data_IF_047275192532
#
_entry.id   IF_047275192532
#
_cell.length_a   1.000
_cell.length_b   1.000
_cell.length_c   1.000
_cell.angle_alpha   90.00
_cell.angle_beta   90.00
_cell.angle_gamma   90.00
#
_symmetry.space_group_name_H-M   'P 1'
#
loop_
_entity.id
_entity.type
_entity.pdbx_description
1 polymer ?
#
# COMPACT_ATOMS: atom_id res chain seq x y z
N UNK A 1 -27.84 35.24 -48.00
CA UNK A 1 -26.69 35.48 -46.50
C UNK A 1 -26.90 34.48 -45.75
N UNK A 2 -25.83 33.37 -45.61
CA UNK A 2 -25.90 32.45 -44.70
C UNK A 2 -24.60 32.45 -43.73
N UNK A 3 -25.37 32.83 -42.69
CA UNK A 3 -24.53 33.32 -41.52
C UNK A 3 -24.15 31.75 -41.25
N UNK A 4 -22.51 31.02 -41.48
CA UNK A 4 -21.73 30.49 -40.84
C UNK A 4 -21.23 30.19 -39.90
N UNK A 5 -21.98 29.59 -38.81
CA UNK A 5 -21.36 29.83 -37.78
C UNK A 5 -20.39 28.81 -36.99
N UNK A 6 -19.46 28.95 -36.90
CA UNK A 6 -17.96 28.17 -36.12
C UNK A 6 -18.57 28.00 -35.08
N UNK A 7 -18.61 26.68 -34.89
CA UNK A 7 -18.32 25.98 -33.48
C UNK A 7 -16.84 25.25 -33.22
N UNK A 8 -16.10 26.87 -32.38
CA UNK A 8 -14.91 26.32 -31.98
C UNK A 8 -15.36 25.15 -31.27
N UNK A 9 -14.54 23.82 -31.39
CA UNK A 9 -14.78 22.76 -30.21
C UNK A 9 -13.44 23.05 -29.42
N UNK A 10 -13.73 23.64 -28.12
CA UNK A 10 -12.61 23.53 -26.81
C UNK A 10 -12.11 22.49 -26.87
N UNK A 11 -11.04 21.21 -27.69
CA UNK A 11 -10.56 20.40 -26.78
C UNK A 11 -10.06 20.50 -25.26
N UNK A 12 -10.91 20.60 -24.12
CA UNK A 12 -10.63 20.02 -22.97
C UNK A 12 -9.26 19.10 -23.00
N UNK A 13 -8.45 18.75 -23.46
CA UNK A 13 -7.31 18.66 -22.81
C UNK A 13 -7.30 17.96 -21.21
N UNK A 14 -7.82 16.94 -20.74
CA UNK A 14 -7.50 17.02 -19.52
C UNK A 14 -6.23 17.65 -18.40
N UNK A 15 -5.67 18.53 -17.87
CA UNK A 15 -4.51 18.48 -17.70
C UNK A 15 -4.29 17.59 -16.36
N UNK A 16 -3.77 16.21 -16.61
CA UNK A 16 -3.40 15.64 -15.76
C UNK A 16 -2.91 16.27 -14.53
N UNK A 17 -3.08 17.03 -13.70
CA UNK A 17 -2.22 17.85 -12.66
C UNK A 17 -1.91 16.27 -11.90
N UNK A 18 -0.20 15.56 -11.84
CA UNK A 18 0.34 14.84 -10.91
C UNK A 18 0.04 15.44 -9.55
N UNK A 19 -0.43 14.88 -9.07
CA UNK A 19 -0.88 15.77 -7.11
C UNK A 19 0.17 15.40 -6.60
N UNK A 20 1.02 16.19 -6.61
CA UNK A 20 2.38 16.27 -5.36
C UNK A 20 1.74 16.40 -4.00
N UNK A 21 1.34 15.47 -3.32
CA UNK A 21 0.58 15.42 -2.18
C UNK A 21 1.23 15.42 -1.06
N UNK A 22 2.49 15.94 -0.93
CA UNK A 22 3.55 15.56 -0.09
C UNK A 22 3.11 17.32 0.81
N UNK A 23 2.89 17.40 1.86
CA UNK A 23 2.93 18.67 2.69
C UNK A 23 4.53 18.71 3.01
N UNK A 24 5.53 19.84 3.27
CA UNK A 24 6.85 20.05 4.16
C UNK A 24 6.40 20.04 4.95
N UNK A 25 7.00 19.39 6.30
CA UNK A 25 6.99 19.29 7.38
C UNK A 25 7.31 21.14 7.89
N UNK A 26 6.90 21.74 8.95
CA UNK A 26 7.61 22.90 9.29
C UNK A 26 8.66 22.56 9.90
N UNK A 27 9.78 23.45 10.46
CA UNK A 27 11.20 23.07 11.25
C UNK A 27 10.45 23.17 13.14
N UNK A 28 9.59 24.08 12.95
CA UNK A 28 8.80 23.25 14.19
C UNK A 28 8.83 21.62 14.99
N UNK A 29 7.62 21.45 13.73
CA UNK A 29 7.47 19.85 13.69
C UNK A 29 8.48 19.22 13.61
N UNK A 30 9.60 19.23 12.51
CA UNK A 30 10.53 18.51 12.60
C UNK A 30 11.43 18.97 13.97
N UNK A 31 11.42 19.42 14.62
CA UNK A 31 12.30 19.39 16.11
C UNK A 31 11.68 18.94 17.19
N UNK A 32 10.69 18.81 16.93
CA UNK A 32 10.11 17.73 17.59
C UNK A 32 10.04 16.06 17.73
N UNK A 33 10.80 15.46 16.42
CA UNK A 33 10.88 14.45 15.94
C UNK A 33 12.36 13.45 16.54
N UNK A 34 12.55 12.61 17.40
CA UNK A 34 13.92 12.35 17.81
C UNK A 34 14.49 11.79 16.91
N UNK A 35 16.08 11.85 16.66
CA UNK A 35 16.84 11.62 15.77
C UNK A 35 17.43 10.09 16.46
N UNK A 36 17.61 9.18 15.20
CA UNK A 36 18.40 7.87 16.02
C UNK A 36 18.91 7.83 16.58
N UNK A 37 18.71 6.85 17.76
CA UNK A 37 19.66 6.78 18.60
C UNK A 37 21.23 6.18 18.22
N UNK A 38 21.79 6.67 18.98
CA UNK A 38 23.44 6.48 18.92
C UNK A 38 23.77 4.96 19.08
N UNK A 39 23.17 4.08 19.84
CA UNK A 39 23.32 3.47 20.33
C UNK A 39 22.23 2.16 19.37
N UNK A 40 21.86 2.46 19.09
CA UNK A 40 20.59 1.86 17.63
C UNK A 40 21.28 0.42 17.32
N UNK A 41 22.34 0.71 17.24
CA UNK A 41 22.74 -0.83 16.81
C UNK A 41 23.24 -1.13 15.10
N UNK A 42 23.58 0.14 14.45
CA UNK A 42 23.23 0.04 13.27
C UNK A 42 24.96 -0.47 13.17
N UNK A 43 25.17 -1.15 11.74
CA UNK A 43 26.21 -1.73 11.45
C UNK A 43 26.90 -0.55 11.03
N UNK A 44 28.59 -0.53 10.97
CA UNK A 44 29.33 0.60 10.90
C UNK A 44 30.07 -0.15 9.69
N UNK A 45 30.31 -1.31 9.42
CA UNK A 45 30.38 -2.28 8.26
C UNK A 45 30.02 -2.42 7.25
N UNK A 46 29.35 -1.84 6.03
CA UNK A 46 28.09 -2.32 5.43
C UNK A 46 28.46 -2.79 4.31
N UNK A 47 27.66 -3.85 3.42
CA UNK A 47 28.00 -4.38 1.91
C UNK A 47 27.61 -2.97 1.40
N UNK A 48 28.75 -3.23 0.39
CA UNK A 48 28.56 -2.48 -0.77
C UNK A 48 27.12 -2.08 -1.91
N UNK A 49 26.34 -3.25 -1.48
CA UNK A 49 24.98 -2.61 -2.01
C UNK A 49 23.93 -3.98 -0.74
N UNK A 50 22.82 -3.17 -0.77
CA UNK A 50 22.00 -4.07 -0.15
C UNK A 50 20.25 -3.51 -0.26
N UNK A 51 19.11 -4.21 -0.75
CA UNK A 51 17.94 -4.12 -1.27
C UNK A 51 17.25 -5.14 -0.33
N UNK A 52 15.61 -4.32 -0.18
CA UNK A 52 14.85 -4.58 0.28
C UNK A 52 13.76 -5.47 -0.38
N UNK A 53 14.02 -5.40 -2.09
CA UNK A 53 13.18 -5.19 -3.28
C UNK A 53 11.90 -6.51 -3.24
N UNK A 54 12.97 -7.73 -3.02
CA UNK A 54 12.16 -9.05 -2.87
C UNK A 54 10.74 -9.01 -1.76
N UNK A 55 10.62 -7.98 -0.79
CA UNK A 55 9.82 -7.72 -0.04
C UNK A 55 8.79 -6.72 0.03
N UNK A 56 9.46 -5.62 -1.41
CA UNK A 56 8.25 -4.74 -1.24
C UNK A 56 7.03 -5.15 -2.00
N UNK A 57 5.71 -4.97 -1.69
CA UNK A 57 4.59 -4.59 -2.45
C UNK A 57 4.65 -4.90 -3.81
N UNK A 58 3.33 -5.10 -4.68
CA UNK A 58 3.50 -4.66 -6.05
C UNK A 58 3.20 -3.36 -6.07
N UNK A 59 3.69 -2.47 -7.14
CA UNK A 59 3.54 -1.10 -7.15
C UNK A 59 2.38 -0.89 -7.77
N UNK A 60 2.45 -0.07 -7.15
CA UNK A 60 0.92 0.51 -7.56
C UNK A 60 0.38 2.07 -8.05
N UNK A 61 -0.24 2.20 -8.54
CA UNK A 61 -0.75 3.78 -9.45
C UNK A 61 -1.54 4.71 -7.50
N UNK A 62 -1.03 5.59 -7.22
CA UNK A 62 -1.68 6.65 -6.20
C UNK A 62 -2.71 7.19 -7.21
N UNK A 63 -4.16 7.43 -6.06
CA UNK A 63 -4.99 8.73 -6.62
C UNK A 63 -4.59 9.89 -5.81
N UNK A 64 -4.79 10.82 -6.58
CA UNK A 64 -4.92 11.84 -6.31
C UNK A 64 -3.63 12.25 -5.23
N UNK A 65 -3.67 13.47 -3.90
CA UNK A 65 -2.53 13.29 -3.03
C UNK A 65 -2.31 12.75 -2.62
N UNK A 66 -2.17 10.75 -2.83
CA UNK A 66 -1.93 10.39 -1.79
C UNK A 66 -0.42 9.71 -1.33
N UNK A 67 0.08 9.91 -2.12
CA UNK A 67 2.11 9.86 -1.83
C UNK A 67 2.37 9.32 -0.41
N UNK A 68 1.68 10.47 1.04
CA UNK A 68 2.39 9.92 2.00
C UNK A 68 1.87 8.22 2.26
N UNK A 69 0.66 8.39 1.90
CA UNK A 69 -0.21 7.33 2.58
C UNK A 69 0.45 6.26 1.89
N UNK A 70 0.77 6.23 0.36
CA UNK A 70 1.45 5.05 -0.35
C UNK A 70 3.38 4.68 0.06
N UNK A 71 3.66 5.77 0.50
CA UNK A 71 5.31 5.34 0.67
C UNK A 71 5.75 5.34 2.16
N UNK A 72 4.80 5.54 2.94
CA UNK A 72 4.88 4.98 4.54
C UNK A 72 3.98 3.49 4.83
N UNK A 73 2.56 3.84 4.62
CA UNK A 73 1.76 2.50 4.68
C UNK A 73 2.09 1.68 3.59
N UNK A 74 1.79 1.60 2.12
CA UNK A 74 1.48 0.25 1.33
C UNK A 74 2.77 0.22 0.98
N UNK A 75 3.67 0.84 1.71
CA UNK A 75 5.52 0.36 0.70
C UNK A 75 6.06 0.18 2.24
N UNK A 76 6.56 1.27 2.85
CA UNK A 76 7.61 1.17 4.01
C UNK A 76 6.77 0.02 5.08
N UNK A 77 5.59 0.37 5.54
CA UNK A 77 5.35 -0.65 6.77
C UNK A 77 4.77 -2.02 5.89
N UNK A 78 4.31 -1.87 4.75
CA UNK A 78 4.08 -3.78 4.51
C UNK A 78 5.43 -4.25 4.01
N UNK A 79 6.56 -3.48 3.96
CA UNK A 79 7.75 -4.23 3.47
C UNK A 79 8.29 -4.47 4.81
N UNK A 80 8.24 -3.90 5.75
CA UNK A 80 8.72 -3.86 7.43
C UNK A 80 8.03 -5.28 8.15
N UNK A 81 6.55 -5.12 7.88
CA UNK A 81 5.32 -6.60 7.99
C UNK A 81 6.35 -7.71 7.00
N UNK A 82 6.28 -7.19 5.75
CA UNK A 82 6.64 -9.06 5.01
C UNK A 82 8.42 -9.40 5.68
N UNK A 83 9.27 -8.44 5.94
CA UNK A 83 10.59 -8.96 6.35
C UNK A 83 10.34 -9.76 7.38
N UNK A 84 9.70 -9.23 8.59
CA UNK A 84 9.48 -9.40 9.90
C UNK A 84 8.89 -11.35 10.01
N UNK A 85 8.18 -10.94 9.06
CA UNK A 85 7.52 -12.98 8.33
C UNK A 85 7.85 -13.26 7.71
N UNK A 86 8.82 -12.79 6.71
CA UNK A 86 9.69 -13.53 5.53
C UNK A 86 8.36 -14.24 4.45
N UNK A 87 8.22 -12.80 4.14
CA UNK A 87 6.90 -13.06 3.35
C UNK A 87 7.59 -12.64 1.88
N UNK A 88 8.28 -12.92 1.04
CA UNK A 88 8.72 -12.92 -0.40
C UNK A 88 7.85 -13.10 -1.70
N UNK A 89 6.89 -13.85 -1.39
CA UNK A 89 5.99 -14.41 -2.98
C UNK A 89 4.99 -12.83 -2.88
N UNK A 90 4.81 -13.05 -3.96
CA UNK A 90 4.23 -11.56 -4.43
C UNK A 90 2.31 -11.60 -3.99
N UNK A 91 1.56 -12.56 -4.68
CA UNK A 91 0.22 -13.10 -4.05
C UNK A 91 0.50 -12.42 -2.48
N UNK A 92 1.19 -13.15 -1.67
CA UNK A 92 1.34 -13.27 0.19
C UNK A 92 1.54 -11.69 0.34
N UNK A 93 2.71 -10.70 -0.16
CA UNK A 93 2.63 -9.40 0.41
C UNK A 93 1.65 -8.28 0.13
N UNK A 94 0.65 -9.19 -1.51
CA UNK A 94 -0.11 -8.27 -1.84
C UNK A 94 -1.25 -8.44 -0.38
N UNK A 95 -1.77 -9.79 -0.16
CA UNK A 95 -2.61 -9.86 0.36
C UNK A 95 -2.83 -9.63 2.10
N UNK A 96 -1.07 -9.11 2.41
CA UNK A 96 -0.45 -8.94 3.35
C UNK A 96 -0.10 -6.92 3.92
N UNK A 97 -0.16 -6.07 2.28
CA UNK A 97 -0.29 -5.03 2.13
C UNK A 97 -1.17 -4.06 3.14
N UNK A 98 -0.68 -3.12 3.76
CA UNK A 98 -1.48 -1.93 4.31
C UNK A 98 -2.00 -1.05 3.80
N UNK A 99 -3.09 -0.22 3.88
CA UNK A 99 -4.09 0.61 3.05
C UNK A 99 -3.67 2.09 3.46
N UNK A 100 -3.07 2.50 2.19
CA UNK A 100 -2.46 3.85 1.78
C UNK A 100 -3.46 5.08 1.92
N UNK A 101 -4.55 4.50 1.65
CA UNK A 101 -5.95 5.35 2.23
C UNK A 101 -6.57 6.16 3.64
N UNK A 102 -6.38 4.86 4.21
CA UNK A 102 -7.47 4.94 5.64
C UNK A 102 -6.37 6.09 6.83
N UNK A 103 -5.15 6.59 6.26
CA UNK A 103 -4.57 7.74 6.93
C UNK A 103 -5.04 8.72 6.90
N UNK A 104 -5.63 9.21 5.27
CA UNK A 104 -6.86 10.76 5.04
C UNK A 104 -7.82 10.52 5.84
N UNK A 105 -8.25 9.42 5.82
CA UNK A 105 -10.00 9.34 6.64
C UNK A 105 -9.45 9.25 8.24
N UNK A 106 -8.53 8.97 8.64
CA UNK A 106 -8.11 9.75 9.96
C UNK A 106 -7.53 10.99 10.37
N UNK A 107 -6.81 11.48 9.74
CA UNK A 107 -6.67 12.54 10.00
C UNK A 107 -7.47 13.89 9.27
N UNK A 108 -8.33 13.73 8.47
CA UNK A 108 -9.02 14.73 7.91
C UNK A 108 -10.64 14.55 8.41
N UNK A 109 -10.59 13.54 9.07
CA UNK A 109 -12.09 13.47 9.86
C UNK A 109 -13.32 13.41 9.02
N UNK A 110 -13.52 12.56 8.02
CA UNK A 110 -14.59 12.42 7.39
C UNK A 110 -14.29 13.06 6.03
N UNK A 111 -13.38 13.30 5.39
CA UNK A 111 -13.31 14.86 4.40
C UNK A 111 -12.51 13.42 2.93
N UNK A 112 -13.39 13.51 2.22
CA UNK A 112 -12.99 13.07 0.54
C UNK A 112 -12.02 13.69 -0.38
N UNK A 113 -10.87 13.92 0.11
CA UNK A 113 -10.14 15.20 -0.30
C UNK A 113 -8.88 14.52 -0.42
N UNK A 114 -8.86 13.74 -1.14
CA UNK A 114 -7.19 12.91 -0.98
C UNK A 114 -6.38 14.08 -1.88
N UNK A 115 -7.07 15.29 -2.35
CA UNK A 115 -5.93 16.17 -3.59
C UNK A 115 -5.55 17.13 -2.37
N UNK A 116 -5.75 17.09 -1.27
CA UNK A 116 -5.18 17.84 0.22
C UNK A 116 -3.50 17.67 0.25
N UNK A 117 -3.07 16.29 0.04
CA UNK A 117 -1.81 15.42 0.46
C UNK A 117 -2.02 15.50 2.00
N UNK A 118 -0.63 14.97 2.67
CA UNK A 118 -0.25 15.04 3.70
C UNK A 118 1.08 15.15 4.44
N UNK A 119 1.40 15.60 5.42
CA UNK A 119 3.05 15.93 6.13
C UNK A 119 2.92 14.46 6.82
N UNK A 120 4.35 14.40 6.77
CA UNK A 120 4.95 13.09 7.83
C UNK A 120 4.79 12.93 8.57
N UNK A 121 4.41 13.95 10.02
CA UNK A 121 4.22 13.79 11.70
C UNK A 121 2.94 13.28 11.50
N UNK A 122 1.63 14.16 10.66
CA UNK A 122 0.53 13.81 10.87
C UNK A 122 0.15 12.33 10.38
N UNK A 123 1.16 12.01 9.75
CA UNK A 123 1.03 10.78 8.90
C UNK A 123 1.68 9.09 10.38
N UNK A 124 2.62 9.68 10.52
CA UNK A 124 3.11 8.62 11.78
C UNK A 124 2.67 8.89 12.94
N UNK A 125 2.36 10.57 13.82
CA UNK A 125 1.75 10.33 14.90
C UNK A 125 0.12 9.33 15.12
N UNK A 126 -0.20 9.37 13.68
CA UNK A 126 -1.47 8.65 13.44
C UNK A 126 -1.09 7.31 13.46
N UNK A 127 -0.33 6.47 12.71
CA UNK A 127 0.26 5.26 12.73
C UNK A 127 1.00 5.22 14.28
N UNK A 128 1.29 5.85 15.44
CA UNK A 128 1.66 5.64 16.28
C UNK A 128 0.75 5.42 17.59
N UNK A 129 -0.66 6.00 17.32
CA UNK A 129 -1.80 6.30 18.32
C UNK A 129 -2.71 5.86 18.16
N UNK A 130 -3.07 5.21 16.45
CA UNK A 130 -4.14 4.32 16.02
C UNK A 130 -3.85 3.14 15.73
N UNK A 131 -2.64 3.02 14.66
CA UNK A 131 -2.23 2.20 13.71
C UNK A 131 -2.88 2.29 12.55
N UNK A 132 -2.94 1.18 11.69
CA UNK A 132 -3.49 1.48 10.37
C UNK A 132 -4.56 -0.22 10.03
N UNK A 133 -4.60 -0.74 8.71
CA UNK A 133 -5.37 -1.61 8.46
C UNK A 133 -4.78 -1.98 7.59
N UNK A 134 -4.93 -3.37 7.01
CA UNK A 134 -4.77 -4.21 5.60
C UNK A 134 -5.89 -3.82 4.54
N UNK A 135 -4.97 -3.79 3.70
CA UNK A 135 -5.47 -2.88 2.42
C UNK A 135 -6.94 -3.99 1.79
N UNK A 136 -6.79 -5.14 2.06
CA UNK A 136 -7.97 -6.04 1.70
C UNK A 136 -9.07 -6.31 3.27
N UNK A 137 -8.79 -5.42 3.82
CA UNK A 137 -9.80 -5.45 4.99
C UNK A 137 -11.16 -4.68 5.23
N UNK A 138 -12.04 -4.66 5.39
CA UNK A 138 -13.29 -3.49 5.46
C UNK A 138 -13.13 -2.90 6.50
N UNK A 139 -13.64 -1.64 6.28
CA UNK A 139 -14.12 -1.27 5.24
C UNK A 139 -13.28 -0.67 4.27
N UNK A 140 -13.49 -1.06 2.94
CA UNK A 140 -12.12 -0.80 1.66
C UNK A 140 -12.33 0.48 1.60
N UNK A 141 -11.01 1.48 1.48
CA UNK A 141 -10.73 2.73 1.29
C UNK A 141 -10.68 3.11 -0.27
N UNK A 142 -11.29 4.32 -0.31
CA UNK A 142 -10.93 5.12 -1.73
C UNK A 142 -10.89 6.49 -1.27
N UNK A 143 -10.11 7.29 -2.15
CA UNK A 143 -10.55 8.46 -2.52
C UNK A 143 -11.61 9.29 -2.06
N UNK A 144 -12.55 8.66 -2.79
CA UNK A 144 -14.32 8.32 -2.96
C UNK A 144 -15.16 8.30 -1.69
N UNK A 145 -14.29 8.19 -0.65
CA UNK A 145 -15.28 7.23 0.19
C UNK A 145 -15.43 7.93 1.75
N UNK A 146 -16.88 8.38 1.51
CA UNK A 146 -17.64 8.79 3.21
C UNK A 146 -17.11 8.21 4.53
N UNK A 147 -16.85 9.03 5.31
CA UNK A 147 -16.21 8.06 6.32
C UNK A 147 -16.85 8.60 7.50
N UNK A 148 -17.98 7.81 7.78
CA UNK A 148 -18.91 8.22 9.53
C UNK A 148 -18.01 8.10 10.54
N UNK A 149 -18.64 9.08 11.31
CA UNK A 149 -17.53 8.53 13.17
C UNK A 149 -17.95 7.32 13.61
N UNK A 150 -19.12 6.76 13.44
CA UNK A 150 -19.57 5.25 13.97
C UNK A 150 -18.51 4.19 13.11
N UNK A 151 -18.27 4.24 11.27
CA UNK A 151 -17.52 3.78 10.93
C UNK A 151 -16.23 3.36 11.14
N UNK A 152 -15.02 5.05 11.23
CA UNK A 152 -14.26 5.47 12.15
C UNK A 152 -13.96 4.38 12.79
N UNK A 153 -14.61 4.64 13.79
CA UNK A 153 -14.32 4.02 15.18
C UNK A 153 -14.43 2.79 15.44
N UNK A 154 -15.34 2.43 14.83
CA UNK A 154 -15.28 0.67 14.83
C UNK A 154 -14.13 0.21 13.67
N UNK A 155 -13.49 0.81 13.13
CA UNK A 155 -11.81 0.41 12.32
C UNK A 155 -11.39 0.73 13.19
N UNK A 156 -10.83 2.06 14.15
CA UNK A 156 -10.06 1.87 14.57
C UNK A 156 -9.54 0.70 15.86
N UNK A 157 -11.56 0.19 16.43
CA UNK A 157 -10.86 -0.75 17.29
C UNK A 157 -10.15 -1.98 17.25
N UNK A 158 -9.44 -2.02 15.87
CA UNK A 158 -8.71 -3.20 15.22
C UNK A 158 -7.65 -2.97 14.72
N UNK A 159 -7.37 -1.44 14.56
CA UNK A 159 -6.28 -0.92 13.55
C UNK A 159 -4.79 -1.08 14.61
N UNK A 160 -5.07 -0.88 16.14
CA UNK A 160 -3.85 -0.55 17.20
C UNK A 160 -3.18 -1.68 16.93
N UNK A 161 -3.26 -3.16 15.97
CA UNK A 161 -2.84 -4.12 16.03
C UNK A 161 -1.62 -4.09 15.00
N UNK A 162 -1.67 -2.87 14.07
CA UNK A 162 -0.80 -3.04 12.97
C UNK A 162 -0.32 -1.26 13.48
N UNK A 163 0.08 -1.03 14.85
CA UNK A 163 0.96 0.54 14.88
C UNK A 163 2.19 0.30 14.93
N UNK A 164 2.65 1.57 15.02
CA UNK A 164 4.59 1.26 14.94
C UNK A 164 4.82 1.70 16.68
N UNK A 165 5.96 1.29 16.91
CA UNK A 165 6.64 1.86 18.54
C UNK A 165 7.36 3.37 18.65
N UNK A 166 7.66 3.55 17.21
CA UNK A 166 8.25 5.14 17.18
C UNK A 166 8.72 5.04 15.82
N UNK A 167 8.95 6.52 16.00
CA UNK A 167 9.67 6.59 14.67
C UNK A 167 10.74 7.81 14.61
N UNK A 168 11.76 7.86 13.73
CA UNK A 168 12.77 8.29 14.22
C UNK A 168 13.03 9.91 12.60
N UNK A 169 13.96 10.84 12.72
CA UNK A 169 14.12 11.54 11.62
C UNK A 169 15.73 11.15 10.99
N UNK A 170 16.16 11.09 10.03
CA UNK A 170 17.15 10.90 9.38
C UNK A 170 17.57 12.59 9.16
N UNK A 171 18.49 12.87 10.09
CA UNK A 171 18.63 14.56 9.86
C UNK A 171 19.45 14.90 7.96
N UNK A 172 18.89 15.18 7.23
CA UNK A 172 19.10 15.88 6.09
C UNK A 172 20.46 16.61 5.57
N UNK A 173 20.69 17.62 6.66
CA UNK A 173 21.63 18.43 6.90
C UNK A 173 22.65 17.83 7.26
N UNK A 174 23.03 16.90 7.99
CA UNK A 174 23.90 16.15 8.62
C UNK A 174 25.04 15.60 7.43
N UNK A 175 26.71 15.39 7.61
CA UNK A 175 27.53 15.00 6.57
C UNK A 175 27.24 13.55 6.26
N UNK A 176 26.92 13.24 7.50
CA UNK A 176 26.52 11.44 7.13
C UNK A 176 25.24 11.02 6.99
N UNK A 177 24.52 12.35 6.40
CA UNK A 177 22.71 11.67 5.93
C UNK A 177 22.79 10.65 4.83
N UNK A 178 24.15 10.38 3.66
CA UNK A 178 23.79 9.30 3.15
C UNK A 178 23.99 7.99 3.90
N UNK A 179 25.20 8.38 4.73
CA UNK A 179 25.85 6.74 5.08
C UNK A 179 24.22 6.05 6.33
N UNK A 180 23.40 7.45 7.06
CA UNK A 180 22.95 7.19 7.42
C UNK A 180 21.61 6.11 6.89
N UNK A 181 21.35 6.57 6.16
CA UNK A 181 20.20 6.12 4.90
C UNK A 181 20.22 4.63 4.55
N UNK A 182 22.32 4.30 4.30
CA UNK A 182 22.58 3.33 3.88
C UNK A 182 22.36 2.39 5.29
N UNK A 183 23.08 2.56 6.47
CA UNK A 183 22.92 1.95 7.57
C UNK A 183 21.07 1.40 7.74
N UNK A 184 20.14 2.06 7.26
CA UNK A 184 19.19 1.98 7.99
C UNK A 184 18.42 1.08 7.34
N UNK A 185 18.49 1.05 5.51
CA UNK A 185 18.77 -0.54 4.74
C UNK A 185 19.14 -1.32 5.09
N UNK A 186 20.33 -1.74 5.74
CA UNK A 186 21.39 -2.56 5.51
C UNK A 186 20.64 -3.30 6.92
N UNK A 187 20.04 -2.42 7.76
CA UNK A 187 19.34 -2.94 9.00
C UNK A 187 17.91 -3.25 8.87
N UNK A 188 17.71 -3.30 7.29
CA UNK A 188 16.36 -3.93 7.18
C UNK A 188 15.41 -3.18 7.18
N UNK A 189 15.10 -1.59 7.74
CA UNK A 189 14.59 -0.35 7.91
C UNK A 189 14.29 0.17 6.24
N UNK A 190 12.87 0.14 5.53
CA UNK A 190 12.77 1.48 4.46
C UNK A 190 12.86 2.54 5.34
N UNK A 191 13.45 3.01 4.24
CA UNK A 191 13.67 4.66 4.35
C UNK A 191 12.17 5.49 3.66
N UNK A 192 11.41 6.30 3.91
CA UNK A 192 10.64 7.23 4.11
C UNK A 192 11.10 8.49 3.66
N UNK A 193 11.12 9.31 2.35
CA UNK A 193 11.37 10.37 2.09
C UNK A 193 10.44 11.23 1.36
N UNK A 194 10.25 12.55 1.98
CA UNK A 194 10.41 13.71 1.29
C UNK A 194 11.03 14.40 0.22
N UNK A 195 11.31 14.47 -1.16
CA UNK A 195 11.58 14.85 -2.47
C UNK A 195 11.21 16.02 -2.76
N UNK A 196 11.75 16.99 -3.10
CA UNK A 196 11.19 17.87 -3.34
C UNK A 196 11.67 17.84 -5.37
N UNK A 197 10.74 17.66 -5.74
CA UNK A 197 10.11 17.56 -7.61
C UNK A 197 10.87 18.46 -8.17
N UNK A 198 11.16 17.84 -9.77
CA UNK A 198 11.23 18.75 -10.85
C UNK A 198 10.67 18.50 -12.15
N UNK A 199 10.74 19.43 -12.91
CA UNK A 199 10.12 18.52 -13.73
C UNK A 199 10.27 17.45 -15.11
N UNK A 200 11.82 17.41 -14.52
CA UNK A 200 12.73 16.29 -15.20
C UNK A 200 11.91 14.98 -14.47
N UNK A 201 11.50 14.83 -13.75
CA UNK A 201 10.96 13.72 -12.99
C UNK A 201 9.54 13.04 -13.37
N UNK A 202 8.98 14.29 -14.20
CA UNK A 202 7.77 14.08 -14.63
C UNK A 202 7.76 13.05 -16.07
N UNK A 203 7.23 11.70 -15.92
CA UNK A 203 7.18 11.02 -17.09
C UNK A 203 6.51 11.55 -18.29
N UNK A 204 5.03 12.30 -18.08
CA UNK A 204 4.25 13.12 -18.86
C UNK A 204 4.30 14.21 -19.59
N UNK A 205 5.52 15.16 -19.08
CA UNK A 205 6.52 15.96 -19.45
C UNK A 205 6.42 16.64 -21.02
N UNK A 206 5.93 17.54 -21.53
CA UNK A 206 5.42 17.83 -22.96
C UNK A 206 7.34 18.19 -23.59
N UNK A 207 8.15 18.16 -22.90
CA UNK A 207 9.57 18.62 -22.65
C UNK A 207 10.34 16.94 -22.73
N UNK A 208 9.95 16.42 -23.82
CA UNK A 208 10.89 15.39 -24.59
C UNK A 208 12.42 14.83 -23.64
N UNK A 209 12.63 15.61 -22.63
CA UNK A 209 13.46 15.04 -21.52
C UNK A 209 13.21 14.65 -20.01
N UNK A 210 12.31 13.94 -20.06
CA UNK A 210 12.33 13.40 -18.81
C UNK A 210 13.48 12.77 -18.10
N UNK A 211 14.19 13.08 -17.08
CA UNK A 211 15.41 12.73 -16.33
C UNK A 211 15.18 11.60 -16.00
N UNK A 212 14.26 10.56 -16.31
CA UNK A 212 14.27 9.00 -15.80
C UNK A 212 14.12 8.60 -17.34
N UNK A 213 14.82 7.92 -17.57
CA UNK A 213 15.52 7.33 -18.59
C UNK A 213 14.91 5.65 -18.85
N UNK A 214 15.04 4.49 -19.69
CA UNK A 214 14.60 2.93 -19.38
C UNK A 214 15.62 2.31 -18.35
N UNK A 215 16.58 3.15 -17.99
CA UNK A 215 17.57 2.50 -17.15
C UNK A 215 16.55 2.78 -15.31
N UNK A 216 15.93 3.48 -15.27
CA UNK A 216 15.11 3.98 -14.18
C UNK A 216 16.12 4.95 -13.39
N UNK A 217 17.05 5.19 -14.04
CA UNK A 217 17.74 6.57 -13.32
C UNK A 217 17.49 8.14 -13.73
N UNK A 218 16.76 8.69 -12.29
CA UNK A 218 16.85 10.10 -12.14
C UNK A 218 17.83 10.88 -12.55
N UNK A 219 17.69 11.87 -13.27
CA UNK A 219 19.03 12.26 -13.91
C UNK A 219 18.08 14.22 -13.72
N UNK A 220 18.19 15.14 -13.04
CA UNK A 220 17.77 16.53 -12.95
C UNK A 220 18.50 17.04 -13.80
N UNK A 221 18.16 18.02 -14.74
CA UNK A 221 18.72 19.25 -15.08
C UNK A 221 19.89 19.85 -13.75
N UNK A 222 20.96 20.51 -14.37
CA UNK A 222 21.69 21.39 -13.33
C UNK A 222 20.97 22.34 -12.88
N UNK A 223 20.71 22.38 -11.43
CA UNK A 223 20.24 23.85 -11.11
C UNK A 223 18.43 23.62 -11.29
N UNK A 224 17.87 22.63 -11.64
CA UNK A 224 16.31 22.57 -11.48
C UNK A 224 15.80 22.75 -10.35
N UNK A 225 14.68 23.54 -10.61
CA UNK A 225 14.15 24.33 -9.52
C UNK A 225 13.13 22.86 -9.17
N UNK A 226 12.95 22.82 -8.19
CA UNK A 226 11.58 22.51 -7.87
C UNK A 226 9.88 23.05 -7.75
N UNK A 227 9.18 22.03 -8.32
CA UNK A 227 7.97 22.15 -8.08
C UNK A 227 6.83 21.66 -7.41
N UNK A 228 7.24 21.06 -6.40
CA UNK A 228 6.78 20.43 -5.48
C UNK A 228 6.94 19.56 -4.40
N UNK A 229 6.58 18.56 -3.86
CA UNK A 229 6.83 17.71 -2.45
C UNK A 229 6.22 16.27 -3.21
N UNK A 230 6.86 15.51 -3.20
CA UNK A 230 6.70 14.19 -3.26
C UNK A 230 6.94 12.89 -2.67
N UNK A 231 6.27 12.29 -1.70
CA UNK A 231 6.87 11.34 -1.12
C UNK A 231 7.02 9.65 -1.56
N UNK A 232 8.33 9.35 -1.19
CA UNK A 232 8.96 8.07 -1.54
C UNK A 232 9.36 7.14 -0.51
N UNK A 233 9.70 5.72 -1.11
CA UNK A 233 10.32 5.31 -0.52
C UNK A 233 11.41 4.29 -0.71
N UNK A 234 12.96 4.85 -0.25
CA UNK A 234 13.72 3.53 -0.30
C UNK A 234 14.13 2.35 0.20
N UNK A 235 14.30 1.21 -0.95
CA UNK A 235 14.71 -0.15 -0.57
C UNK A 235 15.47 -0.19 -0.59
N UNK A 236 16.67 0.21 -1.23
CA UNK A 236 18.54 -0.44 -1.68
C UNK A 236 19.01 0.68 -1.92
N UNK A 237 20.25 0.54 -2.15
CA UNK A 237 21.36 1.19 -2.44
C UNK A 237 22.43 0.09 -2.99
N UNK A 238 22.93 0.56 -3.74
CA UNK A 238 24.59 0.40 -4.03
C UNK A 238 25.35 1.39 -5.17
N UNK A 239 26.48 1.29 -4.09
CA UNK A 239 27.89 1.78 -4.39
C UNK A 239 28.14 2.27 -5.59
N UNK A 240 27.92 1.07 -6.51
CA UNK A 240 28.58 0.93 -7.86
C UNK A 240 28.23 1.43 -8.56
N UNK A 241 26.72 1.26 -8.52
CA UNK A 241 25.53 1.76 -9.42
C UNK A 241 25.06 2.87 -10.00
N UNK A 242 25.97 3.56 -10.95
CA UNK A 242 25.66 5.24 -11.30
C UNK A 242 26.93 5.75 -10.40
N UNK A 243 27.48 5.14 -10.04
CA UNK A 243 28.79 5.80 -9.11
C UNK A 243 28.29 5.94 -7.66
N UNK A 244 27.56 5.57 -6.96
CA UNK A 244 26.34 5.29 -5.73
C UNK A 244 25.04 6.04 -6.04
N UNK A 245 23.82 5.09 -5.51
CA UNK A 245 22.70 5.41 -5.88
C UNK A 245 21.74 4.38 -4.73
N UNK A 246 20.87 5.29 -4.61
CA UNK A 246 19.50 4.79 -4.30
C UNK A 246 18.73 3.83 -5.08
N UNK A 247 18.38 3.13 -4.49
CA UNK A 247 16.41 2.43 -4.87
C UNK A 247 15.62 2.42 -4.63
N UNK A 248 14.15 3.35 -4.94
CA UNK A 248 13.57 3.97 -4.93
C UNK A 248 11.78 3.47 -5.35
N UNK A 249 11.64 2.95 -4.80
CA UNK A 249 9.83 2.86 -5.02
C UNK A 249 8.92 4.01 -4.93
N UNK A 250 8.03 4.06 -6.35
CA UNK A 250 6.95 4.95 -6.41
C UNK A 250 5.88 4.76 -6.79
N UNK A 251 4.90 5.63 -6.15
CA UNK A 251 3.25 5.06 -6.18
C UNK A 251 2.89 5.63 -7.97
N UNK A 252 3.32 5.90 -8.79
CA UNK A 252 3.10 6.09 -10.36
C UNK A 252 2.68 5.00 -11.22
N UNK A 253 2.30 3.85 -10.78
CA UNK A 253 2.62 2.83 -11.14
C UNK A 253 3.64 2.40 -11.93
N UNK A 254 3.49 0.38 -12.69
CA UNK A 254 4.21 0.00 -13.07
C UNK A 254 4.97 0.41 -14.54
N UNK A 255 4.42 1.47 -14.94
CA UNK A 255 4.94 2.33 -16.56
C UNK A 255 5.94 3.36 -16.26
N UNK A 256 6.00 4.04 -14.80
CA UNK A 256 7.18 4.44 -14.34
C UNK A 256 8.38 4.25 -14.22
N UNK A 257 9.67 4.42 -14.83
CA UNK A 257 10.82 4.48 -14.40
C UNK A 257 11.31 2.88 -15.09
N UNK A 258 11.72 2.09 -14.06
CA UNK A 258 12.26 0.74 -14.66
C UNK A 258 10.89 0.09 -13.35
N UNK A 259 9.77 -0.46 -14.17
CA UNK A 259 8.45 -0.83 -13.64
C UNK A 259 8.48 -0.11 -12.10
N UNK A 260 7.85 0.83 -12.11
CA UNK A 260 7.68 1.69 -10.70
C UNK A 260 9.10 1.79 -9.74
N UNK A 261 10.17 1.63 -9.82
CA UNK A 261 11.21 1.65 -9.23
C UNK A 261 12.02 2.91 -10.12
N UNK A 262 12.51 3.58 -9.31
CA UNK A 262 13.85 4.64 -9.84
C UNK A 262 15.70 4.48 -9.12
N UNK A 263 16.30 5.19 -9.52
CA UNK A 263 17.44 5.32 -8.85
C UNK A 263 17.39 6.32 -9.04
N UNK A 264 18.58 7.09 -7.98
CA UNK A 264 18.57 8.26 -7.05
C UNK A 264 20.00 8.54 -7.24
N UNK A 265 20.99 8.87 -7.91
CA UNK A 265 22.50 9.20 -7.00
C UNK A 265 22.91 9.75 -5.70
N UNK A 266 23.63 9.61 -4.69
CA UNK A 266 23.89 9.87 -3.94
C UNK A 266 24.21 11.59 -3.91
N UNK A 267 24.27 12.18 -4.76
CA UNK A 267 24.58 13.45 -4.77
C UNK A 267 23.22 14.01 -4.91
N UNK A 268 22.18 13.69 -6.06
CA UNK A 268 20.81 14.19 -6.56
C UNK A 268 20.34 13.80 -4.97
N UNK A 269 20.15 13.09 -4.40
CA UNK A 269 19.34 12.53 -3.30
C UNK A 269 19.64 13.29 -2.11
N UNK A 270 20.98 13.65 -1.81
CA UNK A 270 21.48 14.34 -1.24
C UNK A 270 20.92 16.02 -1.46
N UNK A 271 20.66 16.31 -2.29
CA UNK A 271 20.26 17.79 -3.09
C UNK A 271 18.71 18.08 -2.84
N UNK A 272 18.00 17.26 -3.28
CA UNK A 272 16.70 17.17 -3.48
C UNK A 272 15.58 16.38 -2.18
N UNK A 273 16.03 15.83 -1.27
CA UNK A 273 15.53 14.79 -0.19
C UNK A 273 15.54 16.11 0.69
N UNK A 274 14.65 16.69 1.41
CA UNK A 274 14.08 17.26 2.56
C UNK A 274 13.93 16.98 3.64
N UNK A 275 13.50 16.01 3.71
CA UNK A 275 13.16 15.07 4.97
C UNK A 275 13.37 13.63 4.40
N UNK A 276 13.57 12.93 5.98
CA UNK A 276 13.23 11.46 5.82
C UNK A 276 13.31 10.86 7.19
N UNK A 277 12.76 9.60 7.25
CA UNK A 277 12.40 9.33 8.52
C UNK A 277 12.61 7.58 8.13
N UNK A 278 12.70 6.95 9.55
CA UNK A 278 12.51 5.38 9.94
C UNK A 278 11.47 5.16 10.80
N UNK A 279 11.08 4.08 10.65
CA UNK A 279 10.09 3.65 11.88
C UNK A 279 10.25 2.29 12.44
N UNK A 280 9.89 2.08 14.12
CA UNK A 280 9.75 0.66 14.36
C UNK A 280 8.72 -0.03 14.06
N UNK A 281 8.29 -1.35 14.08
CA UNK A 281 7.09 -1.91 14.11
C UNK A 281 6.63 -2.20 16.00
N UNK A 282 5.44 -2.01 15.92
CA UNK A 282 5.16 -2.24 17.37
C UNK A 282 5.52 -4.13 17.64
N UNK A 283 5.78 -4.04 18.60
CA UNK A 283 6.17 -5.33 19.28
C UNK A 283 4.75 -6.24 19.51
N UNK A 284 4.26 -5.71 19.58
CA UNK A 284 2.54 -6.69 19.27
C UNK A 284 2.65 -7.29 18.06
N UNK A 285 3.28 -6.35 17.08
CA UNK A 285 3.02 -7.51 15.22
C UNK A 285 3.81 -8.12 15.54
N UNK A 286 5.24 -7.75 16.22
CA UNK A 286 6.33 -9.34 16.13
C UNK A 286 6.13 -10.51 17.36
N UNK A 287 5.06 -10.24 18.41
CA UNK A 287 4.66 -11.45 19.72
C UNK A 287 3.43 -11.84 19.44
N UNK A 288 3.01 -11.57 18.35
CA UNK A 288 1.76 -12.25 17.77
C UNK A 288 1.69 -13.96 16.82
N UNK A 289 1.97 -14.83 17.88
CA UNK A 289 2.13 -16.08 17.79
C UNK A 289 1.52 -16.38 16.47
N UNK A 290 2.28 -17.18 15.51
CA UNK A 290 1.76 -17.57 14.54
C UNK A 290 1.40 -19.00 14.47
N UNK A 291 1.17 -19.25 16.04
CA UNK A 291 0.31 -20.44 16.14
C UNK A 291 -0.09 -20.74 17.59
N UNK A 292 -1.72 -21.33 17.92
CA UNK A 292 -2.07 -21.19 19.38
C UNK A 292 -2.81 -22.56 19.00
N UNK A 293 -2.40 -23.12 19.74
CA UNK A 293 -3.15 -24.37 20.18
C UNK A 293 -4.05 -23.49 21.86
N UNK A 294 -5.50 -23.39 21.28
CA UNK A 294 -6.02 -22.86 22.90
C UNK A 294 -6.82 -21.81 22.47
N UNK A 295 -7.76 -21.67 23.35
CA UNK A 295 -8.73 -20.22 23.68
C UNK A 295 -8.12 -19.01 22.88
N UNK A 296 -8.85 -18.30 22.85
CA UNK A 296 -8.79 -16.27 21.83
C UNK A 296 -9.83 -16.07 22.61
N UNK A 297 -9.77 -14.77 22.94
CA UNK A 297 -10.11 -13.61 22.93
C UNK A 297 -11.26 -13.43 21.75
N UNK A 298 -12.80 -12.49 21.85
CA UNK A 298 -13.37 -12.41 21.08
C UNK A 298 -12.88 -10.55 20.33
N UNK A 299 -11.39 -10.76 19.48
CA UNK A 299 -11.16 -9.65 18.92
C UNK A 299 -10.36 -9.97 17.22
N UNK A 300 -9.35 -9.45 16.75
CA UNK A 300 -8.79 -9.16 15.68
C UNK A 300 -7.93 -10.59 16.03
N UNK A 301 -7.42 -11.35 15.02
CA UNK A 301 -6.44 -12.54 15.61
C UNK A 301 -5.79 -12.91 14.76
N UNK A 302 -4.39 -13.15 14.60
CA UNK A 302 -3.26 -14.15 13.37
C UNK A 302 -2.95 -15.20 14.61
N UNK A 303 -3.36 -16.18 13.31
CA UNK A 303 -2.57 -17.51 14.07
C UNK A 303 -3.04 -18.43 13.03
N UNK A 304 -1.77 -19.44 13.13
CA UNK A 304 -1.64 -20.70 12.53
C UNK A 304 -1.88 -22.15 12.73
N UNK A 305 -2.09 -22.54 12.05
CA UNK A 305 -2.71 -24.55 12.84
C UNK A 305 -1.81 -25.18 11.89
N UNK A 306 -1.29 -26.55 12.11
CA UNK A 306 -0.84 -27.69 11.05
C UNK A 306 -1.51 -28.19 10.32
N UNK A 307 -1.63 -28.47 9.30
CA UNK A 307 -2.40 -29.49 8.72
C UNK A 307 -1.78 -31.13 9.00
N UNK A 308 -2.67 -32.28 8.40
CA UNK A 308 -2.23 -33.24 8.77
C UNK A 308 -0.86 -33.62 7.72
N UNK A 309 -0.09 -32.29 6.93
CA UNK A 309 1.04 -32.62 6.38
C UNK A 309 2.19 -32.14 6.35
N UNK A 310 2.03 -31.46 8.13
CA UNK A 310 2.87 -30.62 8.87
C UNK A 310 3.21 -29.18 8.24
N UNK A 311 2.25 -28.94 7.48
CA UNK A 311 1.74 -27.81 6.70
C UNK A 311 1.50 -26.73 7.82
N UNK A 312 1.70 -25.10 7.51
CA UNK A 312 0.79 -24.57 8.25
C UNK A 312 0.08 -23.12 7.93
N UNK A 313 -1.12 -23.69 7.71
CA UNK A 313 -2.12 -22.80 7.32
C UNK A 313 -2.62 -21.59 8.40
N UNK A 314 -2.81 -20.56 7.81
CA UNK A 314 -2.34 -19.12 8.68
C UNK A 314 -3.51 -18.59 8.93
N UNK A 315 -4.18 -18.00 9.43
CA UNK A 315 -5.30 -17.00 9.66
C UNK A 315 -5.27 -15.54 10.46
N UNK A 316 -5.66 -14.67 9.27
CA UNK A 316 -5.90 -12.97 10.33
C UNK A 316 -6.51 -12.84 9.71
N UNK A 317 -7.37 -12.41 11.04
CA UNK A 317 -8.82 -11.44 10.66
C UNK A 317 -9.48 -11.25 11.83
N UNK A 318 -10.75 -11.08 11.63
CA UNK A 318 -12.05 -10.80 13.06
C UNK A 318 -12.03 -12.56 13.34
N UNK A 319 -12.08 -12.31 14.61
CA UNK A 319 -12.38 -13.37 15.46
C UNK A 319 -13.27 -13.07 16.64
N UNK A 320 -15.10 -14.49 16.76
CA UNK A 320 -15.69 -13.75 17.43
C UNK A 320 -15.79 -15.49 17.91
N UNK A 321 -16.37 -16.00 19.41
CA UNK A 321 -17.09 -16.71 20.26
C UNK A 321 -16.11 -18.36 19.93
N UNK A 322 -14.99 -18.04 19.24
CA UNK A 322 -13.84 -19.09 19.26
C UNK A 322 -13.76 -19.40 17.68
N UNK A 323 -14.40 -18.65 17.27
CA UNK A 323 -14.56 -18.85 15.30
C UNK A 323 -13.93 -18.13 14.81
N UNK A 324 -13.39 -17.99 13.48
CA UNK A 324 -13.03 -17.06 12.76
C UNK A 324 -14.23 -16.35 11.78
N UNK A 325 -14.80 -15.48 12.64
CA UNK A 325 -16.10 -15.08 12.19
C UNK A 325 -15.72 -13.36 11.58
N UNK A 326 -16.36 -13.21 10.57
CA UNK A 326 -16.18 -11.42 10.04
C UNK A 326 -15.40 -11.87 8.85
N UNK A 327 -14.56 -10.58 8.52
CA UNK A 327 -13.48 -10.58 7.60
C UNK A 327 -11.87 -11.05 7.78
N UNK A 328 -11.51 -11.68 6.94
CA UNK A 328 -10.68 -12.57 7.31
C UNK A 328 -9.68 -12.70 5.98
N UNK A 329 -8.02 -13.22 6.18
CA UNK A 329 -7.49 -13.65 5.05
C UNK A 329 -7.34 -15.16 6.09
N UNK A 330 -7.02 -16.15 5.21
CA UNK A 330 -6.67 -17.37 5.48
C UNK A 330 -6.01 -18.12 4.39
N UNK A 331 -4.79 -18.87 4.62
CA UNK A 331 -3.88 -19.03 3.74
C UNK A 331 -3.90 -20.36 4.08
N UNK A 332 -4.00 -21.23 3.01
CA UNK A 332 -3.89 -23.10 2.58
C UNK A 332 -2.70 -22.97 2.05
N UNK A 333 -1.18 -23.43 3.06
CA UNK A 333 0.35 -23.19 2.81
C UNK A 333 0.30 -24.89 1.58
N UNK A 334 -0.76 -25.51 2.10
CA UNK A 334 -0.51 -26.66 0.67
C UNK A 334 -0.69 -26.64 -0.63
N UNK A 335 -2.10 -25.24 -1.03
CA UNK A 335 -2.56 -25.20 -2.38
C UNK A 335 -1.37 -24.17 -2.49
N UNK A 336 -1.22 -23.19 -1.53
CA UNK A 336 -0.64 -22.00 -1.57
C UNK A 336 -1.58 -20.88 -1.82
N UNK A 337 -2.69 -20.61 -1.68
CA UNK A 337 -3.73 -20.25 -2.14
C UNK A 337 -4.24 -19.22 -0.71
N UNK A 338 -4.67 -18.16 -1.09
CA UNK A 338 -5.54 -17.37 -0.15
C UNK A 338 -6.45 -16.88 -0.60
N UNK A 339 -7.15 -16.92 0.87
CA UNK A 339 -8.35 -16.73 1.03
C UNK A 339 -9.05 -15.91 1.22
N UNK A 340 -9.37 -14.51 0.77
CA UNK A 340 -10.27 -13.28 1.47
C UNK A 340 -11.55 -12.82 1.51
N UNK A 341 -12.13 -13.22 2.38
CA UNK A 341 -13.14 -12.53 2.64
C UNK A 341 -14.28 -12.74 4.05
N UNK A 342 -15.50 -12.92 3.89
CA UNK A 342 -16.17 -12.82 4.94
C UNK A 342 -16.19 -14.61 5.65
N UNK A 343 -16.14 -14.58 6.72
CA UNK A 343 -16.27 -15.78 7.45
C UNK A 343 -17.54 -15.95 8.68
N UNK A 344 -18.28 -16.94 8.42
CA UNK A 344 -19.02 -17.30 9.77
C UNK A 344 -18.75 -18.81 10.25
N UNK A 345 -18.47 -18.91 11.46
CA UNK A 345 -18.13 -20.03 12.50
C UNK A 345 -17.16 -20.79 11.65
N UNK A 346 -15.87 -20.44 11.16
CA UNK A 346 -14.59 -21.37 10.57
C UNK A 346 -14.95 -21.41 9.11
N UNK A 347 -16.29 -20.82 8.79
CA UNK A 347 -16.57 -21.38 6.82
C UNK A 347 -16.69 -19.96 6.26
N UNK A 348 -16.47 -19.70 5.24
CA UNK A 348 -16.64 -18.88 4.36
C UNK A 348 -17.71 -18.62 3.65
N UNK A 349 -18.25 -17.23 3.85
CA UNK A 349 -19.53 -16.96 3.71
C UNK A 349 -19.83 -15.84 3.15
N UNK A 350 -20.21 -15.20 1.81
CA UNK A 350 -20.70 -14.46 1.10
C UNK A 350 -19.57 -13.82 -0.39
N UNK A 351 -19.44 -13.09 -0.33
CA UNK A 351 -17.92 -12.45 -1.82
C UNK A 351 -16.51 -12.94 -1.14
N UNK A 352 -15.76 -13.83 -2.03
CA UNK A 352 -14.76 -14.31 -1.57
C UNK A 352 -13.43 -14.04 -2.74
N UNK A 353 -12.86 -13.83 -2.08
CA UNK A 353 -11.34 -13.17 -3.56
C UNK A 353 -10.60 -15.04 -3.19
N UNK A 354 -10.03 -15.47 -4.20
CA UNK A 354 -8.98 -16.64 -4.11
C UNK A 354 -7.69 -16.30 -4.59
N UNK A 355 -6.70 -16.49 -4.12
CA UNK A 355 -5.31 -15.39 -4.72
C UNK A 355 -4.09 -16.81 -4.83
N UNK A 356 -3.78 -17.11 -5.95
CA UNK A 356 -2.96 -18.50 -5.78
C UNK A 356 -2.15 -18.11 -7.06
N UNK A 357 -1.42 -19.44 -7.73
CA UNK A 357 -0.59 -18.52 -8.96
C UNK A 357 -1.26 -18.76 -9.80
N UNK A 358 -2.35 -19.44 -9.98
CA UNK A 358 -3.49 -18.95 -12.02
C UNK A 358 -3.48 -17.71 -11.90
N UNK A 359 -3.68 -16.82 -10.49
CA UNK A 359 -4.26 -15.60 -10.18
C UNK A 359 -4.71 -14.85 -9.65
N UNK A 360 -6.13 -14.41 -9.94
CA UNK A 360 -7.10 -13.33 -8.62
C UNK A 360 -8.19 -14.00 -9.31
N UNK A 361 -9.16 -14.72 -8.26
CA UNK A 361 -10.38 -14.88 -8.63
C UNK A 361 -11.54 -14.60 -7.76
N UNK A 362 -12.77 -14.38 -8.27
CA UNK A 362 -13.87 -14.10 -7.04
C UNK A 362 -14.81 -15.49 -7.18
N UNK A 363 -15.36 -15.44 -6.13
CA UNK A 363 -16.17 -16.63 -6.02
C UNK A 363 -17.49 -16.27 -4.69
N UNK A 364 -18.26 -16.70 -4.49
CA UNK A 364 -19.32 -17.12 -3.80
C UNK A 364 -19.27 -18.24 -2.57
N UNK A 365 -18.76 -17.86 -1.32
CA UNK A 365 -18.78 -18.97 -0.26
C UNK A 365 -20.13 -19.31 0.50
N UNK A 366 -20.76 -20.36 0.40
CA UNK A 366 -22.09 -20.70 1.58
C UNK A 366 -21.47 -21.88 1.81
N UNK A 367 -21.61 -22.06 3.44
CA UNK A 367 -21.19 -22.74 4.38
C UNK A 367 -19.99 -23.67 3.72
N UNK A 368 -18.96 -22.68 3.39
CA UNK A 368 -17.49 -23.38 2.63
C UNK A 368 -17.15 -23.94 1.55
N UNK A 369 -18.67 -23.86 0.74
CA UNK A 369 -18.60 -24.29 -0.48
C UNK A 369 -18.56 -23.41 -1.81
N UNK A 370 -17.49 -23.05 -2.54
CA UNK A 370 -17.99 -22.20 -3.22
C UNK A 370 -18.68 -22.14 -4.48
N UNK A 371 -19.35 -21.19 -4.73
CA UNK A 371 -20.34 -20.99 -5.97
C UNK A 371 -19.33 -19.65 -7.10
N UNK A 372 -19.80 -20.40 -8.61
CA UNK A 372 -19.76 -18.96 -9.57
C UNK A 372 -17.91 -18.49 -9.50
N UNK A 373 -17.31 -19.35 -9.08
CA UNK A 373 -15.90 -19.22 -9.35
C UNK A 373 -15.50 -18.37 -10.90
N UNK A 374 -14.68 -17.04 -10.49
CA UNK A 374 -14.78 -16.24 -11.86
C UNK A 374 -13.08 -16.02 -11.96
N UNK A 375 -12.11 -15.95 -12.54
CA UNK A 375 -10.80 -15.69 -13.15
C UNK A 375 -10.85 -14.04 -13.28
N UNK A 376 -10.69 -13.29 -12.34
CA UNK A 376 -10.48 -11.51 -12.67
C UNK A 376 -8.92 -11.11 -13.62
N UNK A 377 -8.26 -12.13 -12.94
CA UNK A 377 -7.23 -11.30 -14.02
C UNK A 377 -5.49 -11.83 -13.26
N UNK A 378 -4.38 -11.66 -13.78
CA UNK A 378 -3.13 -12.07 -12.77
C UNK A 378 -2.20 -10.47 -12.46
N UNK A 379 -1.96 -10.84 -10.89
CA UNK A 379 -1.69 -9.55 -10.56
C UNK A 379 -1.77 -8.82 -10.95
N UNK A 380 -1.46 -7.08 -10.46
CA UNK A 380 -1.45 -6.12 -11.13
C UNK A 380 -3.27 -5.89 -11.53
N UNK A 381 -3.48 -6.39 -12.92
CA UNK A 381 -4.49 -6.24 -13.58
C UNK A 381 -5.78 -7.01 -12.60
N UNK A 382 -5.48 -8.24 -12.10
CA UNK A 382 -6.26 -9.02 -11.40
C UNK A 382 -7.36 -8.01 -9.55
N UNK A 383 -5.77 -7.57 -9.50
CA UNK A 383 -6.11 -7.27 -8.09
C UNK A 383 -6.48 -5.70 -8.11
N UNK A 384 -6.75 -4.91 -9.50
CA UNK A 384 -7.56 -3.89 -9.84
C UNK A 384 -9.34 -4.00 -9.46
N UNK A 385 -8.75 -4.97 -10.71
CA UNK A 385 -10.19 -5.50 -10.62
C UNK A 385 -11.24 -6.30 -9.59
N UNK A 386 -10.41 -7.15 -8.33
CA UNK A 386 -10.47 -7.28 -6.84
C UNK A 386 -10.73 -5.74 -6.51
N UNK A 387 -10.50 -4.99 -6.17
CA UNK A 387 -10.45 -3.92 -5.55
C UNK A 387 -12.03 -2.66 -5.81
N UNK A 388 -12.14 -2.68 -7.38
CA UNK A 388 -13.46 -2.03 -8.21
C UNK A 388 -14.38 -3.37 -7.42
N UNK A 389 -14.68 -4.64 -7.71
CA UNK A 389 -15.50 -5.37 -6.69
C UNK A 389 -15.71 -5.46 -5.66
N UNK A 390 -15.14 -4.94 -4.64
CA UNK A 390 -14.68 -5.04 -3.58
C UNK A 390 -16.01 -3.73 -2.84
N UNK A 391 -15.33 -2.27 -3.84
CA UNK A 391 -16.10 -1.53 -3.63
C UNK A 391 -17.78 -1.68 -3.81
N UNK A 392 -18.17 -2.20 -5.16
CA UNK A 392 -19.25 -2.36 -5.52
C UNK A 392 -20.30 -3.27 -4.30
N UNK A 393 -19.29 -4.38 -3.87
CA UNK A 393 -20.02 -5.64 -3.06
C UNK A 393 -20.65 -4.41 -1.69
N UNK A 394 -19.57 -3.41 -1.09
CA UNK A 394 -19.69 -2.35 -0.14
C UNK A 394 -21.01 -2.12 -0.04
N UNK A 395 -21.24 -1.31 -1.20
CA UNK A 395 -22.52 -0.67 -1.64
C UNK A 395 -23.59 -1.56 -1.30
N UNK A 396 -23.64 -2.46 -1.97
CA UNK A 396 -25.22 -3.51 -1.28
C UNK A 396 -25.01 -3.86 -0.22
N UNK A 397 -23.99 -4.35 0.84
CA UNK A 397 -23.90 -4.71 1.58
C UNK A 397 -24.51 -4.02 3.18
N UNK A 398 -24.36 -2.61 2.69
CA UNK A 398 -24.73 -1.47 3.24
C UNK A 398 -26.24 -1.23 3.02
N UNK A 399 -26.70 -1.96 2.07
CA UNK A 399 -28.31 -1.88 1.74
C UNK A 399 -28.70 -3.25 2.52
N UNK A 400 -28.19 -4.12 3.02
CA UNK A 400 -28.83 -5.39 3.27
C UNK A 400 -29.27 -5.94 2.19
N UNK A 401 -28.81 -5.77 1.25
CA UNK A 401 -29.21 -6.64 -0.24
C UNK A 401 -28.39 -7.95 -0.35
N UNK A 402 -28.74 -9.17 -0.23
CA UNK A 402 -27.55 -9.90 -0.68
C UNK A 402 -27.62 -10.39 -2.03
N UNK A 403 -26.52 -9.72 -2.21
CA UNK A 403 -25.98 -9.65 -4.10
C UNK A 403 -25.44 -11.25 -4.37
N UNK A 404 -26.24 -11.56 -4.91
CA UNK A 404 -26.22 -12.94 -5.94
C UNK A 404 -25.48 -12.95 -7.28
N UNK A 405 -23.83 -12.66 -7.21
CA UNK A 405 -23.72 -13.06 -8.40
C UNK A 405 -22.81 -11.60 -8.69
N UNK A 406 -22.18 -10.87 -8.89
CA UNK A 406 -21.55 -9.77 -9.65
C UNK A 406 -22.15 -9.68 -10.94
N UNK A 407 -22.78 -8.74 -11.34
CA UNK A 407 -22.38 -8.33 -13.00
C UNK A 407 -21.40 -7.88 -13.23
N UNK A 408 -21.43 -8.77 -14.54
CA UNK A 408 -20.00 -8.13 -15.14
C UNK A 408 -19.88 -7.10 -15.77
N UNK A 409 -19.46 -5.82 -15.30
CA UNK A 409 -19.41 -4.63 -15.69
C UNK A 409 -19.01 -5.10 -17.46
N UNK A 410 -19.61 -4.01 -18.04
CA UNK A 410 -19.68 -4.52 -19.64
C UNK A 410 -17.44 -3.73 -20.09
N UNK A 411 -17.26 -5.15 -20.34
CA UNK A 411 -16.33 -5.24 -21.23
C UNK A 411 -16.75 -5.97 -22.49
N UNK A 412 -17.58 -5.23 -23.48
CA UNK A 412 -17.54 -5.72 -24.67
C UNK A 412 -17.51 -6.45 -25.11
N UNK A 413 -18.33 -7.70 -25.04
CA UNK A 413 -18.22 -9.08 -25.92
C UNK A 413 -19.48 -9.98 -25.07
N UNK A 414 -20.53 -9.93 -26.20
CA UNK A 414 -21.89 -10.52 -26.27
C UNK A 414 -21.78 -12.16 -26.04
N UNK A 415 -22.23 -12.35 -24.56
CA UNK A 415 -22.92 -13.89 -24.17
C UNK A 415 -23.88 -13.63 -23.62
N UNK A 416 -25.14 -13.95 -23.93
CA UNK A 416 -26.28 -13.84 -23.21
C UNK A 416 -26.43 -14.49 -21.93
N UNK A 417 -26.81 -14.20 -21.21
CA UNK A 417 -27.32 -14.81 -19.62
C UNK A 417 -28.33 -15.33 -19.79
N UNK A 418 -28.43 -16.60 -20.24
CA UNK A 418 -29.92 -17.28 -19.79
C UNK A 418 -30.26 -16.93 -18.42
N UNK A 419 -31.76 -15.95 -17.95
CA UNK A 419 -32.29 -15.89 -16.95
C UNK A 419 -33.08 -17.59 -16.35
N UNK A 420 -33.09 -18.44 -15.73
CA UNK A 420 -33.78 -18.97 -15.18
C UNK A 420 -34.53 -18.69 -14.33
N UNK A 421 -35.88 -18.48 -14.57
CA UNK A 421 -37.26 -17.72 -13.79
C UNK A 421 -37.53 -19.27 -13.67
N UNK A 422 -38.00 -19.08 -12.22
CA UNK A 422 -39.20 -20.62 -11.45
C UNK A 422 -40.07 -19.65 -10.66
N UNK A 423 -40.80 -20.81 -11.58
CA UNK A 423 -42.34 -20.38 -10.61
C UNK A 423 -42.39 -20.86 -8.94
#
# INVERSE_FOLDING_TARGET
MKKLILISFLFFTPLYIFSQGLIFSSSEDLSQISEIPTDYGFATDLPSNYSLEKYVPYVKKQEGGTCVGFSTFYYALSTMYNIEFNITKNMDKFAHSFDPYFIYSVVYNNRDDCDRGLNFPDAFNSLYKIGTKKLLFPPFTSCDEDWTEEKLANTIAYTDAYSINEYYIIDVKKPDFIENVKQAIAFEMPVVIGLETTKSMDPYSSSNTSGIGSSGLWTPTPNEKGDGGHALCVIGYDDQMYGGSFRIVNSWGNKFGDNGYMWITYSDFKNYTKESYIMELNENVKSRPLFKDGLVDDDYKRYGYKTKNNKVNTYEGQYLNNSNTGYGIWLDEENNTHYVGKFNNGSMNGLFFILDEDGVFSGFGKNGVFEDITKLGFGEEGEEIMQQQLSVYKYFDKFGVEVNGIRKSNSTSSNSVKQSGNE
#
